data_IF_854607676759
#
_entry.id   IF_854607676759
#
_cell.length_a   1.000
_cell.length_b   1.000
_cell.length_c   1.000
_cell.angle_alpha   90.00
_cell.angle_beta   90.00
_cell.angle_gamma   90.00
#
_symmetry.space_group_name_H-M   'P 1'
#
loop_
_entity.id
_entity.type
_entity.pdbx_description
1 polymer ?
#
# COMPACT_ATOMS: atom_id res chain seq x y z
N UNK A 1 -14.25 -2.30 9.67
CA UNK A 1 -13.66 -1.81 10.38
C UNK A 1 -13.16 -2.79 11.93
N UNK A 2 -14.16 -3.59 12.12
CA UNK A 2 -14.35 -4.50 13.43
C UNK A 2 -13.02 -5.33 13.64
N UNK A 3 -13.17 -6.08 12.42
CA UNK A 3 -11.88 -6.92 12.10
C UNK A 3 -10.42 -6.17 12.30
N UNK A 4 -10.61 -5.42 11.92
CA UNK A 4 -8.97 -4.63 12.01
C UNK A 4 -8.91 -4.56 13.48
N UNK A 5 -9.94 -3.72 14.07
CA UNK A 5 -9.94 -3.42 15.54
C UNK A 5 -9.16 -4.54 16.40
N UNK A 6 -9.83 -5.85 15.43
CA UNK A 6 -9.60 -7.20 16.79
C UNK A 6 -7.85 -7.21 16.97
N UNK A 7 -7.04 -7.02 15.76
CA UNK A 7 -5.84 -6.84 15.53
C UNK A 7 -4.66 -6.35 16.23
N UNK A 8 -3.33 -6.26 16.81
CA UNK A 8 -2.27 -5.78 17.23
C UNK A 8 -2.01 -4.65 16.37
N UNK A 9 -1.50 -3.39 17.08
CA UNK A 9 -0.77 -2.25 16.19
C UNK A 9 0.23 -2.82 15.33
N UNK A 10 0.17 -2.41 14.17
CA UNK A 10 1.09 -2.27 12.84
C UNK A 10 1.52 -3.97 12.77
N UNK A 11 0.53 -4.88 12.55
CA UNK A 11 0.64 -6.55 12.56
C UNK A 11 -0.16 -7.10 11.06
N UNK A 12 -1.05 -6.07 11.20
CA UNK A 12 -1.95 -6.03 9.40
C UNK A 12 -1.07 -5.92 8.46
N UNK A 13 -1.13 -6.81 7.23
CA UNK A 13 -0.38 -6.45 5.92
C UNK A 13 -1.75 -6.01 5.45
N UNK A 14 -1.83 -5.30 4.29
CA UNK A 14 -2.83 -4.57 3.48
C UNK A 14 -2.56 -5.02 2.20
N UNK A 15 -3.16 -6.01 1.43
CA UNK A 15 -2.90 -5.78 -0.32
C UNK A 15 -4.02 -5.11 -0.99
N UNK A 16 -3.70 -4.50 -2.13
CA UNK A 16 -4.66 -4.03 -3.16
C UNK A 16 -3.37 -3.55 -4.27
N UNK A 17 -4.21 -4.21 -5.91
CA UNK A 17 -3.28 -4.25 -6.94
C UNK A 17 -4.19 -3.35 -7.84
N UNK A 18 -5.44 -2.37 -7.05
CA UNK A 18 -6.58 -1.12 -7.55
C UNK A 18 -7.13 -1.91 -8.49
N UNK A 19 -7.93 -0.73 -9.36
CA UNK A 19 -8.39 -1.25 -10.39
C UNK A 19 -8.52 -2.20 -11.57
N UNK A 20 -7.34 -1.45 -12.20
CA UNK A 20 -6.92 -1.68 -13.55
C UNK A 20 -6.23 -3.03 -13.90
N UNK A 21 -5.29 -3.54 -12.70
CA UNK A 21 -4.77 -5.04 -12.75
C UNK A 21 -5.32 -6.03 -12.55
N UNK A 22 -5.74 -6.25 -13.23
CA UNK A 22 -6.05 -8.10 -13.28
C UNK A 22 -4.93 -9.13 -12.91
N UNK A 23 -4.94 -9.54 -11.38
CA UNK A 23 -3.81 -10.36 -10.83
C UNK A 23 -4.04 -11.66 -11.55
N UNK A 24 -2.74 -12.09 -12.18
CA UNK A 24 -2.61 -13.36 -12.65
C UNK A 24 -2.32 -14.17 -11.21
N UNK A 25 -3.43 -15.76 -11.94
CA UNK A 25 -3.50 -16.71 -10.95
C UNK A 25 -2.32 -16.89 -9.87
N UNK A 26 -1.16 -16.97 -11.06
CA UNK A 26 0.16 -17.55 -10.19
C UNK A 26 0.59 -16.54 -9.53
N UNK A 27 0.14 -15.04 -9.66
CA UNK A 27 0.76 -14.01 -9.07
C UNK A 27 -0.02 -14.36 -7.93
N UNK A 28 -1.80 -14.34 -7.64
CA UNK A 28 -2.09 -14.52 -6.62
C UNK A 28 -1.90 -15.68 -5.24
N UNK A 29 -1.93 -16.89 -6.36
CA UNK A 29 -0.81 -18.34 -5.44
C UNK A 29 0.32 -17.69 -4.80
N UNK A 30 1.34 -16.82 -5.84
CA UNK A 30 2.47 -16.99 -4.70
C UNK A 30 2.20 -15.73 -3.51
N UNK A 31 1.31 -14.39 -3.58
CA UNK A 31 0.63 -14.07 -2.59
C UNK A 31 0.03 -14.80 -1.69
N UNK A 32 -0.86 -15.48 -1.72
CA UNK A 32 -1.10 -16.32 -0.61
C UNK A 32 -0.09 -17.36 0.21
N UNK A 33 0.78 -17.74 -0.74
CA UNK A 33 2.25 -18.36 -0.15
C UNK A 33 3.14 -17.40 0.86
N UNK A 34 3.06 -16.11 -0.13
CA UNK A 34 3.94 -15.46 0.77
C UNK A 34 3.77 -14.98 2.74
N UNK A 35 2.65 -14.37 1.96
CA UNK A 35 1.42 -14.15 3.10
C UNK A 35 1.43 -15.43 4.36
N UNK A 36 1.05 -16.36 3.80
CA UNK A 36 1.22 -17.71 5.18
C UNK A 36 2.37 -17.30 5.18
N UNK A 37 3.67 -17.39 4.38
CA UNK A 37 4.75 -18.21 4.80
C UNK A 37 4.93 -16.63 6.14
N UNK A 38 4.34 -15.51 6.22
CA UNK A 38 5.31 -14.23 6.78
C UNK A 38 4.31 -14.39 8.23
N UNK A 39 3.13 -15.26 8.26
CA UNK A 39 2.49 -15.28 9.84
C UNK A 39 1.59 -14.41 10.00
N UNK A 40 1.53 -13.03 9.23
CA UNK A 40 1.20 -12.03 9.69
C UNK A 40 -0.16 -12.18 9.41
N UNK A 41 -1.10 -11.35 10.25
CA UNK A 41 -2.61 -10.92 9.47
C UNK A 41 -2.67 -10.01 8.11
N UNK A 42 -3.67 -10.41 7.37
CA UNK A 42 -3.58 -9.84 6.23
C UNK A 42 -5.17 -9.18 5.90
N UNK A 43 -5.59 -7.97 5.10
CA UNK A 43 -6.27 -7.92 4.47
C UNK A 43 -6.14 -7.23 2.88
N UNK A 44 -6.22 -8.49 2.23
CA UNK A 44 -6.53 -8.58 0.85
C UNK A 44 -8.02 -7.80 0.25
N UNK A 45 -8.06 -6.91 -0.97
CA UNK A 45 -8.54 -6.57 -1.53
C UNK A 45 -8.28 -7.62 -2.79
N UNK A 46 -9.77 -8.52 -3.42
CA UNK A 46 -9.73 -9.23 -4.72
C UNK A 46 -11.14 -9.02 -4.96
N UNK A 47 -11.10 -8.17 -6.25
CA UNK A 47 -12.27 -8.05 -6.78
C UNK A 47 -13.00 -9.17 -7.53
N UNK A 48 -14.53 -9.05 -7.61
CA UNK A 48 -15.29 -10.22 -7.66
C UNK A 48 -14.87 -11.25 -9.09
N UNK A 49 -14.65 -9.76 -10.12
CA UNK A 49 -14.26 -10.71 -10.97
C UNK A 49 -13.10 -11.39 -11.60
N UNK A 50 -12.20 -11.44 -10.45
CA UNK A 50 -10.87 -11.85 -10.39
C UNK A 50 -10.62 -12.42 -9.21
N UNK A 51 -11.94 -13.03 -8.77
CA UNK A 51 -11.75 -13.93 -7.82
C UNK A 51 -12.12 -15.69 -7.84
N UNK A 52 -11.27 -16.46 -7.42
CA UNK A 52 -11.07 -18.03 -7.77
C UNK A 52 -11.98 -18.46 -6.51
N UNK A 53 -12.37 -19.46 -6.72
CA UNK A 53 -13.17 -20.89 -5.49
C UNK A 53 -12.23 -20.98 -4.10
N UNK A 54 -10.75 -20.25 -4.17
CA UNK A 54 -9.72 -20.50 -3.51
C UNK A 54 -9.24 -18.97 -2.63
N UNK A 55 -10.24 -18.66 -2.99
CA UNK A 55 -10.41 -17.54 -1.89
C UNK A 55 -11.64 -17.46 -0.58
N UNK A 56 -12.02 -19.08 -0.80
CA UNK A 56 -13.26 -19.11 0.55
C UNK A 56 -12.04 -18.77 1.71
N UNK A 57 -12.52 -17.79 2.35
CA UNK A 57 -12.04 -17.38 3.67
C UNK A 57 -12.50 -18.04 5.08
N UNK A 58 -13.37 -19.08 5.07
CA UNK A 58 -14.33 -19.60 6.29
C UNK A 58 -13.40 -20.59 7.17
N UNK A 59 -13.34 -19.82 8.58
CA UNK A 59 -13.04 -20.26 9.68
C UNK A 59 -11.31 -19.62 9.57
N UNK A 60 -10.62 -18.41 9.47
CA UNK A 60 -9.02 -18.34 9.81
C UNK A 60 -9.36 -16.72 10.14
N UNK A 61 -9.73 -16.24 11.32
CA UNK A 61 -9.54 -14.98 12.15
C UNK A 61 -8.54 -13.97 11.49
N UNK A 62 -7.62 -14.63 10.99
CA UNK A 62 -5.99 -13.64 10.68
C UNK A 62 -5.82 -13.69 9.12
N UNK A 63 -7.35 -13.80 8.28
CA UNK A 63 -7.36 -13.21 7.13
C UNK A 63 -8.79 -12.71 6.99
N UNK A 64 -8.55 -11.78 6.07
CA UNK A 64 -9.86 -10.85 5.34
C UNK A 64 -9.54 -10.64 4.04
N UNK A 65 -10.36 -11.31 3.08
CA UNK A 65 -10.75 -11.16 1.43
C UNK A 65 -12.05 -10.54 1.60
N UNK A 66 -11.63 -9.47 1.11
CA UNK A 66 -13.05 -8.30 0.58
C UNK A 66 -13.01 -8.23 -1.00
N UNK A 67 -14.10 -7.86 -1.55
CA UNK A 67 -14.09 -7.49 -3.15
C UNK A 67 -13.57 -5.75 -3.11
N UNK A 68 -13.95 -4.82 -2.16
CA UNK A 68 -13.68 -3.48 -2.01
C UNK A 68 -13.22 -3.60 -0.81
N UNK A 69 -13.33 -2.36 -0.40
CA UNK A 69 -12.89 -1.65 0.90
C UNK A 69 -12.79 0.04 0.64
N UNK A 70 -13.09 0.90 2.11
CA UNK A 70 -12.38 2.37 2.08
C UNK A 70 -10.88 1.92 2.31
N UNK A 71 -10.23 1.96 1.34
CA UNK A 71 -8.29 1.98 1.37
C UNK A 71 -8.08 2.83 2.26
N UNK A 72 -8.57 3.96 2.53
CA UNK A 72 -7.99 5.85 2.94
C UNK A 72 -8.27 5.29 4.78
N UNK A 73 -9.89 4.61 5.16
CA UNK A 73 -9.63 3.93 6.20
C UNK A 73 -8.78 3.06 6.72
N UNK A 74 -8.76 2.09 6.05
CA UNK A 74 -8.21 0.63 6.04
C UNK A 74 -6.01 1.41 6.11
N UNK A 75 -5.77 2.32 5.58
CA UNK A 75 -4.57 2.89 6.00
C UNK A 75 -4.45 3.20 6.47
N UNK A 76 -4.94 4.21 7.48
CA UNK A 76 -5.32 5.16 8.48
C UNK A 76 -5.39 4.34 10.07
N UNK A 77 -5.79 3.40 9.22
CA UNK A 77 -5.81 2.13 11.01
C UNK A 77 -4.55 2.31 12.04
N UNK A 78 -4.83 1.83 13.14
CA UNK A 78 -3.65 1.43 13.94
C UNK A 78 -3.04 -0.06 13.58
N UNK A 79 -4.04 -0.62 13.71
CA UNK A 79 -3.31 -2.61 12.91
C UNK A 79 -2.69 -2.57 11.82
N UNK A 80 -2.72 -1.73 10.89
CA UNK A 80 -2.13 -1.72 9.16
C UNK A 80 -0.57 -1.38 9.46
N UNK A 81 0.40 -2.08 9.63
CA UNK A 81 2.01 -2.49 9.59
C UNK A 81 2.54 -2.46 8.31
N UNK A 82 2.27 -2.88 6.94
CA UNK A 82 2.64 -2.25 5.91
C UNK A 82 1.62 -2.85 4.23
N UNK A 83 1.40 -1.95 2.99
CA UNK A 83 0.77 -1.96 2.22
C UNK A 83 1.36 -2.39 1.28
N UNK A 84 1.21 -3.85 0.78
CA UNK A 84 1.45 -4.20 -0.51
C UNK A 84 0.70 -3.69 -1.92
N UNK A 85 0.67 -3.04 -2.70
CA UNK A 85 0.57 -2.39 -3.63
C UNK A 85 1.12 -2.10 -5.39
N UNK A 86 0.49 -2.50 -6.18
CA UNK A 86 0.95 -1.93 -7.77
C UNK A 86 1.50 -0.55 -8.06
N UNK A 87 1.81 0.25 -6.87
CA UNK A 87 1.98 1.84 -7.19
C UNK A 87 1.15 2.73 -7.79
N UNK A 88 0.18 2.26 -8.00
CA UNK A 88 -0.50 3.34 -8.63
C UNK A 88 -1.06 4.94 -7.67
N UNK A 89 -0.64 5.84 -8.81
CA UNK A 89 -0.42 7.66 -8.14
C UNK A 89 -1.76 7.38 -7.28
N UNK A 90 -2.68 6.89 -7.13
CA UNK A 90 -3.81 7.77 -6.07
C UNK A 90 -3.59 7.19 -4.64
N UNK A 91 -3.52 5.55 -5.30
CA UNK A 91 -2.90 4.69 -3.71
C UNK A 91 -1.83 5.21 -3.06
N UNK A 92 -0.49 5.77 -4.21
CA UNK A 92 0.83 6.36 -3.72
C UNK A 92 0.41 7.67 -2.73
N UNK A 93 -1.05 8.26 -3.24
CA UNK A 93 -1.21 9.77 -2.32
C UNK A 93 -1.61 9.81 -0.99
N UNK A 94 -2.70 8.92 -1.05
CA UNK A 94 -3.27 7.90 0.19
C UNK A 94 -2.25 7.59 1.23
N UNK A 95 -1.48 6.64 0.56
CA UNK A 95 -0.14 5.67 1.36
C UNK A 95 0.82 6.93 2.22
N UNK A 96 1.19 8.09 1.77
CA UNK A 96 1.54 9.04 2.07
C UNK A 96 0.83 10.09 2.83
N UNK A 97 -0.36 10.16 2.70
CA UNK A 97 -1.35 11.13 3.54
C UNK A 97 -1.69 9.80 4.71
N UNK A 98 -1.69 8.75 4.58
CA UNK A 98 -2.02 7.79 5.79
C UNK A 98 -0.69 7.73 6.53
N UNK A 99 0.68 7.68 5.97
CA UNK A 99 1.76 7.25 6.26
C UNK A 99 2.48 5.50 6.66
N UNK A 100 1.57 4.96 5.73
CA UNK A 100 2.20 3.64 5.70
C UNK A 100 3.22 3.06 5.10
N UNK A 101 3.88 2.19 5.11
CA UNK A 101 5.15 1.78 5.25
C UNK A 101 4.48 0.84 3.71
N UNK A 102 5.42 0.35 2.36
CA UNK A 102 5.21 0.24 1.19
C UNK A 102 5.82 -1.39 1.10
N UNK A 103 5.46 -2.13 0.56
CA UNK A 103 6.05 -3.16 -0.38
C UNK A 103 5.34 -2.97 -1.84
N UNK A 104 6.38 -2.63 -2.70
CA UNK A 104 5.96 -1.89 -4.19
C UNK A 104 6.18 -3.12 -5.03
N UNK A 105 5.41 -3.37 -5.70
CA UNK A 105 5.08 -4.58 -6.78
C UNK A 105 4.53 -4.02 -8.10
N UNK A 106 5.14 -3.14 -9.05
CA UNK A 106 4.53 -2.44 -9.95
C UNK A 106 4.17 -3.28 -11.10
N UNK A 107 3.48 -3.11 -11.76
CA UNK A 107 2.68 -3.76 -12.46
C UNK A 107 2.70 -3.50 -13.91
N UNK A 108 2.53 -1.74 -14.09
CA UNK A 108 2.38 -1.53 -15.78
C UNK A 108 2.27 0.23 -15.64
N UNK A 109 2.43 0.75 -16.66
CA UNK A 109 2.68 2.32 -16.66
C UNK A 109 3.52 2.74 -15.96
N UNK A 110 3.28 4.36 -15.02
CA UNK A 110 3.85 5.09 -14.60
C UNK A 110 4.32 4.20 -13.38
N UNK A 111 3.76 3.18 -12.77
CA UNK A 111 4.16 2.16 -11.59
C UNK A 111 5.47 2.01 -11.51
N UNK A 112 6.37 1.83 -12.42
CA UNK A 112 8.04 1.71 -12.08
C UNK A 112 8.34 3.03 -11.50
N UNK A 113 8.40 3.97 -11.88
CA UNK A 113 8.34 5.11 -11.72
C UNK A 113 8.25 5.78 -9.97
N UNK A 114 6.70 4.96 -9.85
CA UNK A 114 6.23 5.14 -8.44
C UNK A 114 7.02 4.53 -7.67
N UNK A 115 7.42 3.27 -7.60
CA UNK A 115 8.02 2.29 -6.78
C UNK A 115 9.74 2.97 -7.02
N UNK A 116 10.32 3.65 -7.89
CA UNK A 116 11.31 4.02 -7.67
C UNK A 116 11.30 5.51 -6.55
N UNK A 117 10.29 6.22 -6.54
CA UNK A 117 9.78 7.17 -5.54
C UNK A 117 9.49 6.71 -3.98
N UNK A 118 9.02 5.46 -3.84
CA UNK A 118 8.82 4.43 -2.69
C UNK A 118 10.51 4.22 -2.31
N UNK A 119 11.49 4.06 -2.74
CA UNK A 119 12.45 3.57 -2.19
C UNK A 119 13.33 5.15 -2.12
N UNK A 120 13.35 5.94 -3.01
CA UNK A 120 13.81 7.40 -3.23
C UNK A 120 13.54 8.39 -1.39
N UNK A 121 12.14 7.83 -1.61
CA UNK A 121 11.84 9.24 0.03
C UNK A 121 11.53 8.10 0.99
N UNK A 122 12.24 6.52 1.69
CA UNK A 122 12.47 5.72 2.13
C UNK A 122 11.08 5.34 2.61
N UNK A 123 10.42 5.28 1.92
CA UNK A 123 9.10 4.93 2.68
C UNK A 123 8.40 3.17 2.59
N UNK A 124 9.37 2.50 1.55
CA UNK A 124 9.25 1.54 1.40
C UNK A 124 10.23 0.30 0.53
N UNK A 125 9.98 -0.60 0.42
CA UNK A 125 10.76 -1.39 -0.36
C UNK A 125 10.44 -1.80 -1.92
N UNK A 126 11.19 -1.35 -3.48
CA UNK A 126 10.30 -2.42 -4.06
C UNK A 126 10.83 -3.99 -4.42
N UNK A 127 10.42 -5.02 -3.94
CA UNK A 127 10.38 -6.28 -4.06
C UNK A 127 10.76 -6.50 -5.68
N UNK A 128 11.88 -7.80 -5.76
CA UNK A 128 12.19 -8.25 -6.73
C UNK A 128 10.97 -9.02 -7.45
N UNK A 129 10.84 -8.88 -8.82
CA UNK A 129 10.06 -9.89 -9.42
C UNK A 129 10.32 -10.49 -10.29
N UNK A 130 10.27 -11.33 -11.06
CA UNK A 130 10.84 -12.31 -12.22
C UNK A 130 10.30 -11.45 -13.59
N UNK A 131 10.87 -12.15 -14.94
CA UNK A 131 10.58 -11.88 -15.80
C UNK A 131 9.06 -11.20 -16.29
N UNK A 132 8.34 -12.32 -15.60
CA UNK A 132 6.41 -12.21 -15.78
C UNK A 132 6.00 -10.92 -14.84
N UNK A 133 6.70 -10.07 -14.41
CA UNK A 133 6.42 -9.24 -13.29
C UNK A 133 6.00 -10.16 -11.36
N UNK A 134 5.57 -11.07 -11.16
CA UNK A 134 5.47 -11.91 -10.56
C UNK A 134 6.21 -11.96 -9.46
N UNK A 135 5.48 -11.15 -8.35
CA UNK A 135 5.93 -11.42 -7.19
C UNK A 135 6.36 -13.03 -6.28
N UNK A 136 7.02 -13.38 -5.92
CA UNK A 136 7.30 -14.43 -5.61
C UNK A 136 7.33 -14.77 -4.50
N UNK A 137 7.09 -15.94 -3.67
CA UNK A 137 6.87 -16.10 -2.12
C UNK A 137 7.59 -15.71 -0.95
N UNK A 138 8.52 -16.21 -1.42
CA UNK A 138 9.87 -15.93 -0.75
C UNK A 138 10.31 -14.22 -0.05
N UNK A 139 10.12 -13.47 -1.48
CA UNK A 139 10.88 -12.25 -1.80
C UNK A 139 9.56 -11.44 -1.01
N UNK A 140 8.63 -11.59 -0.87
CA UNK A 140 7.19 -11.20 -0.50
C UNK A 140 7.36 -11.61 1.43
N UNK A 141 7.53 -12.51 1.94
CA UNK A 141 7.78 -12.95 2.85
C UNK A 141 9.12 -11.69 3.64
N UNK A 142 10.26 -12.10 2.62
CA UNK A 142 11.25 -11.00 2.95
C UNK A 142 10.99 -9.68 3.59
N UNK A 143 10.23 -8.89 2.18
CA UNK A 143 10.22 -7.65 2.42
C UNK A 143 9.09 -7.31 3.59
N UNK A 144 8.05 -7.82 3.85
CA UNK A 144 7.28 -7.67 5.24
C UNK A 144 8.04 -8.25 5.97
N UNK A 145 8.63 -9.14 6.50
CA UNK A 145 9.84 -9.16 7.38
C UNK A 145 11.00 -8.12 7.81
N UNK A 146 11.35 -7.73 6.57
CA UNK A 146 12.31 -6.16 6.27
C UNK A 146 11.29 -4.90 7.25
N UNK A 147 10.14 -4.71 6.54
CA UNK A 147 9.64 -3.41 7.18
C UNK A 147 9.00 -3.74 8.63
N UNK A 148 8.49 -4.62 8.91
CA UNK A 148 7.76 -4.87 9.99
C UNK A 148 8.02 -5.80 11.36
N UNK A 149 9.65 -6.29 11.19
CA UNK A 149 9.55 -6.92 11.65
C UNK A 149 10.82 -6.15 12.66
N UNK A 150 11.80 -6.23 13.42
CA UNK A 150 12.28 -5.57 14.59
C UNK A 150 13.53 -4.89 14.30
N UNK A 151 13.73 -4.70 12.92
CA UNK A 151 15.22 -4.54 12.47
C UNK A 151 15.06 -3.10 12.14
N UNK A 152 16.75 -2.12 12.07
CA UNK A 152 16.62 -0.68 12.62
C UNK A 152 16.23 -0.29 11.08
N UNK A 153 16.48 -1.19 10.25
CA UNK A 153 16.27 -0.53 8.61
C UNK A 153 14.14 -0.32 8.39
N UNK A 154 13.41 -1.26 8.82
CA UNK A 154 11.84 -1.08 8.96
C UNK A 154 11.48 0.26 9.60
N UNK A 155 12.74 0.12 11.00
CA UNK A 155 12.27 1.50 12.02
C UNK A 155 12.93 2.76 11.12
N UNK A 156 13.72 2.88 10.61
CA UNK A 156 13.66 3.85 9.81
C UNK A 156 12.87 4.08 8.31
N UNK A 157 11.63 3.16 7.88
CA UNK A 157 11.06 3.33 7.16
C UNK A 157 9.98 4.09 7.88
N UNK A 158 9.31 2.97 8.49
CA UNK A 158 8.20 3.80 9.32
C UNK A 158 8.34 5.39 9.72
N UNK A 159 9.82 5.64 10.03
CA UNK A 159 9.95 7.14 10.49
C UNK A 159 9.78 7.94 9.34
N UNK A 160 10.79 7.59 8.06
CA UNK A 160 10.01 8.08 7.03
C UNK A 160 8.77 8.46 6.49
N UNK A 161 8.03 7.48 6.20
CA UNK A 161 6.31 7.17 6.42
C UNK A 161 5.75 8.41 7.23
N UNK A 162 5.90 8.22 8.04
CA UNK A 162 5.67 9.57 9.29
C UNK A 162 6.03 10.98 9.47
N UNK A 163 7.18 10.86 8.82
CA UNK A 163 7.75 12.17 7.99
C UNK A 163 7.20 13.14 6.90
N UNK A 164 7.20 12.05 5.64
CA UNK A 164 6.14 11.85 4.99
C UNK A 164 4.44 12.69 4.72
N UNK A 165 3.95 11.67 5.80
CA UNK A 165 2.74 12.25 6.22
C UNK A 165 2.33 13.37 6.90
N UNK A 166 3.71 14.03 7.85
CA UNK A 166 3.38 14.89 8.02
C UNK A 166 3.86 16.47 7.07
N UNK A 167 4.58 16.42 6.21
CA UNK A 167 4.99 17.09 5.36
C UNK A 167 3.92 17.17 4.29
N UNK A 168 2.84 16.27 3.91
CA UNK A 168 1.97 16.17 3.24
C UNK A 168 0.32 17.11 3.84
N UNK A 169 0.36 17.14 5.36
CA UNK A 169 -0.31 17.68 6.23
C UNK A 169 -0.09 19.31 5.98
N UNK A 170 1.27 19.17 6.03
CA UNK A 170 1.71 20.99 6.04
C UNK A 170 1.22 21.58 4.46
N UNK A 171 1.66 20.69 3.40
CA UNK A 171 1.16 21.38 2.27
C UNK A 171 -0.41 21.44 2.22
N UNK A 172 -1.11 21.06 2.92
CA UNK A 172 -2.62 21.32 2.28
C UNK A 172 -3.18 21.80 3.52
N UNK A 173 -2.40 22.33 4.29
CA UNK A 173 -3.08 23.16 5.28
C UNK A 173 -3.61 24.55 5.47
N UNK A 174 -4.09 24.77 5.91
CA UNK A 174 -4.32 26.95 5.55
C UNK A 174 -3.22 27.02 5.56
N UNK A 175 -2.93 27.87 4.24
CA UNK A 175 -1.29 29.13 3.97
C UNK A 175 -0.84 27.66 3.30
N UNK A 176 -0.99 26.64 2.98
CA UNK A 176 -0.04 25.72 3.00
C UNK A 176 0.37 25.70 1.14
N UNK A 177 1.74 25.12 0.93
CA UNK A 177 2.22 25.21 -0.37
C UNK A 177 0.58 24.93 -1.45
N UNK A 178 0.08 23.58 -1.83
CA UNK A 178 -1.00 23.12 -2.42
C UNK A 178 -2.17 24.53 -2.38
N UNK A 179 -2.57 24.63 -1.54
CA UNK A 179 -3.54 26.01 -1.17
C UNK A 179 -3.12 26.99 -2.25
N UNK A 180 -1.63 27.39 -1.79
CA UNK A 180 -1.12 28.67 -2.79
C UNK A 180 -1.35 28.43 -4.46
N UNK A 181 -0.68 26.94 -4.65
CA UNK A 181 -0.36 26.79 -6.19
C UNK A 181 -1.79 26.66 -6.69
N UNK A 182 -3.26 26.23 -6.48
CA UNK A 182 -4.23 26.48 -7.08
C UNK A 182 -4.80 27.42 -6.52
N UNK A 183 -4.31 28.31 -5.86
CA UNK A 183 -4.99 30.07 -5.87
C UNK A 183 -4.18 30.65 -7.34
N UNK A 184 -2.55 30.49 -7.50
CA UNK A 184 -2.25 30.76 -8.38
C UNK A 184 -2.65 30.29 -9.69
N UNK A 185 -2.99 29.23 -9.94
CA UNK A 185 -3.68 28.49 -10.65
C UNK A 185 -4.97 29.27 -11.14
N UNK A 186 -5.95 29.52 -10.51
CA UNK A 186 -6.98 30.07 -10.53
C UNK A 186 -7.02 31.48 -10.72
N UNK A 187 -6.10 32.29 -10.79
CA UNK A 187 -6.04 33.62 -10.50
C UNK A 187 -5.51 33.84 -12.23
N UNK A 188 -4.73 32.74 -12.87
CA UNK A 188 -4.37 32.82 -14.37
C UNK A 188 -5.80 32.95 -15.15
N UNK A 189 -6.75 32.48 -14.71
CA UNK A 189 -8.03 32.33 -15.45
C UNK A 189 -8.92 33.50 -15.51
N UNK A 190 -8.90 33.82 -14.04
CA UNK A 190 -9.42 35.41 -13.72
C UNK A 190 -9.10 36.28 -14.39
N UNK A 191 -8.08 36.43 -14.46
CA UNK A 191 -7.15 37.54 -15.21
C UNK A 191 -7.20 37.55 -16.79
N UNK A 192 -7.63 35.87 -17.43
CA UNK A 192 -7.99 36.01 -18.76
C UNK A 192 -9.37 36.44 -19.28
N UNK A 193 -10.23 36.40 -18.64
CA UNK A 193 -11.72 37.17 -18.70
C UNK A 193 -11.84 38.79 -18.50
#
# INVERSE_FOLDING_TARGET
MEWLDTKPARSVVYVSFGTMAAVSKRQKDELKRGLAASGRPYLWVVRNNNRDDGFNDAGDERRMVVGWCDQVRVLSHPAVGCFVTHCGWNSMLETVACGAPVVAVPQWSDQDTNARLVVQWGIGVRAATDVDRVLEAGELSRCLELIMGDRVEGAAIRASSATWKAKLQQAIAAGGSSGRNLRTFLDQFANDA
#
